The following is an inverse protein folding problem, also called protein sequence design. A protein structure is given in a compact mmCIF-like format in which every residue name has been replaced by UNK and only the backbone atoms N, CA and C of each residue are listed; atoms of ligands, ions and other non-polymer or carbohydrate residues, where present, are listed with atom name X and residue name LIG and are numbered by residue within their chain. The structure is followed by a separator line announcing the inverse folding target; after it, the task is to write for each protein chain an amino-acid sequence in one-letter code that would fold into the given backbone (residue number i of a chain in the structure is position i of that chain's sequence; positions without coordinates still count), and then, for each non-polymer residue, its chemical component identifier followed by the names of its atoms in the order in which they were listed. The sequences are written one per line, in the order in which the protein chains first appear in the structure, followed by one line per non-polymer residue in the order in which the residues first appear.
data_IF_877272417201
#
_entry.id   IF_877272417201
#
_cell.length_a   1.000
_cell.length_b   1.000
_cell.length_c   1.000
_cell.angle_alpha   90.00
_cell.angle_beta   90.00
_cell.angle_gamma   90.00
#
_symmetry.space_group_name_H-M   'P 1'
#
loop_
_entity.id
_entity.type
_entity.pdbx_description
1 polymer ?
#
# COMPACT_ATOMS: atom_id res chain seq x y z
N UNK A 1 -17.14 6.76 -7.89
CA UNK A 1 -16.78 8.45 -7.63
C UNK A 1 -17.15 9.24 -8.36
N UNK A 2 -18.07 10.52 -7.92
CA UNK A 2 -18.93 11.14 -8.96
C UNK A 2 -17.46 11.75 -9.23
N UNK A 3 -16.94 12.28 -10.56
CA UNK A 3 -16.25 12.87 -11.16
C UNK A 3 -15.87 14.38 -10.90
N UNK A 4 -16.77 14.60 -10.62
CA UNK A 4 -16.63 16.27 -9.73
C UNK A 4 -16.22 17.12 -8.73
N UNK A 5 -16.20 15.87 -7.94
CA UNK A 5 -15.20 15.67 -6.85
C UNK A 5 -14.12 16.05 -6.95
N UNK A 6 -13.51 14.90 -7.96
CA UNK A 6 -11.94 14.68 -8.30
C UNK A 6 -11.40 15.75 -9.19
N UNK A 7 -12.35 16.66 -9.82
CA UNK A 7 -12.45 17.79 -10.91
C UNK A 7 -12.15 18.70 -9.73
N UNK A 8 -12.75 19.12 -8.66
CA UNK A 8 -12.45 20.08 -7.56
C UNK A 8 -11.44 19.99 -7.05
N UNK A 9 -10.77 18.57 -6.57
CA UNK A 9 -9.70 18.65 -5.68
C UNK A 9 -8.76 18.84 -6.59
N UNK A 10 -8.48 18.22 -8.03
CA UNK A 10 -7.45 19.05 -8.88
C UNK A 10 -7.80 20.69 -9.05
N UNK A 11 -8.78 20.93 -9.13
CA UNK A 11 -8.65 22.28 -9.29
C UNK A 11 -8.42 23.03 -8.01
N UNK A 12 -8.96 22.80 -6.64
CA UNK A 12 -8.22 22.92 -5.76
C UNK A 12 -6.76 23.01 -5.50
N UNK A 13 -5.96 22.22 -5.89
CA UNK A 13 -4.43 21.62 -5.67
C UNK A 13 -3.88 23.02 -7.00
N UNK A 14 -4.35 22.86 -7.88
CA UNK A 14 -3.82 24.11 -8.96
C UNK A 14 -3.83 25.53 -8.30
N UNK A 15 -5.44 25.71 -7.91
CA UNK A 15 -5.44 26.48 -7.32
C UNK A 15 -4.70 27.27 -6.00
N UNK A 16 -4.22 26.29 -4.99
CA UNK A 16 -3.67 26.61 -4.04
C UNK A 16 -1.89 26.74 -4.42
N UNK A 17 -1.31 25.93 -5.37
CA UNK A 17 0.04 26.38 -5.65
C UNK A 17 0.50 27.82 -6.35
N UNK A 18 -0.38 28.66 -6.80
CA UNK A 18 -0.53 30.31 -7.26
C UNK A 18 -1.21 31.47 -6.11
N UNK A 19 -1.27 31.04 -4.90
CA UNK A 19 -1.77 32.08 -3.76
C UNK A 19 -1.09 31.54 -2.49
N UNK A 20 -0.57 32.46 -1.74
CA UNK A 20 -0.33 32.34 -0.38
C UNK A 20 -1.08 32.03 0.73
N UNK A 21 -1.88 31.13 0.89
CA UNK A 21 -2.62 30.82 2.14
C UNK A 21 -2.19 30.68 3.11
N UNK A 22 -2.56 31.36 4.65
CA UNK A 22 -1.49 31.40 6.02
C UNK A 22 -1.50 30.34 6.61
N UNK A 23 -1.89 28.70 5.88
CA UNK A 23 -1.84 27.65 6.48
C UNK A 23 -0.77 26.91 6.53
N UNK A 24 -0.50 26.24 7.10
CA UNK A 24 0.75 25.25 6.92
C UNK A 24 0.39 24.47 6.16
N UNK A 25 0.35 24.38 4.98
CA UNK A 25 0.12 23.54 3.74
C UNK A 25 1.56 22.54 3.66
N UNK A 26 1.37 21.04 3.54
CA UNK A 26 1.97 20.29 3.30
C UNK A 26 2.28 20.65 1.72
N UNK A 27 3.60 20.50 1.42
CA UNK A 27 4.24 21.08 0.35
C UNK A 27 3.85 19.92 -1.53
N UNK A 28 2.80 19.70 -1.35
CA UNK A 28 2.21 18.53 -2.34
C UNK A 28 3.04 18.60 -3.75
N UNK A 29 4.14 17.61 -4.17
CA UNK A 29 4.44 17.66 -5.58
C UNK A 29 4.00 16.47 -6.01
N UNK A 30 4.01 16.59 -7.42
CA UNK A 30 3.33 15.49 -8.27
C UNK A 30 3.82 13.82 -7.70
N UNK A 31 5.19 13.70 -7.56
CA UNK A 31 5.73 12.72 -6.74
C UNK A 31 4.76 12.16 -5.55
N UNK A 32 4.53 12.80 -4.73
CA UNK A 32 3.66 12.82 -3.11
C UNK A 32 2.54 12.59 -3.42
N UNK A 33 2.00 13.01 -4.58
CA UNK A 33 0.32 12.63 -4.63
C UNK A 33 0.61 10.70 -5.78
N UNK A 34 1.28 10.75 -6.44
CA UNK A 34 1.85 9.69 -6.97
C UNK A 34 1.84 8.31 -6.22
N UNK A 35 3.22 8.86 -5.10
CA UNK A 35 3.35 8.02 -4.05
C UNK A 35 1.77 7.71 -3.12
N UNK A 36 1.51 8.72 -2.80
CA UNK A 36 -0.15 9.18 -1.46
C UNK A 36 -0.84 8.00 -2.17
N UNK A 37 -1.45 7.60 -4.09
CA UNK A 37 -1.74 6.78 -4.35
C UNK A 37 -2.06 5.46 -4.87
N UNK A 38 -0.55 5.32 -4.85
CA UNK A 38 0.18 4.00 -4.49
C UNK A 38 0.13 3.11 -3.43
N UNK A 39 0.04 4.08 -2.11
CA UNK A 39 0.29 3.61 -1.05
C UNK A 39 -1.28 3.44 -0.56
N UNK A 40 -2.10 4.40 -0.98
CA UNK A 40 -3.71 4.19 -0.56
C UNK A 40 -4.77 2.62 -1.65
N UNK A 41 -3.93 2.85 -2.78
CA UNK A 41 -4.11 1.70 -3.60
C UNK A 41 -3.68 0.24 -2.96
N UNK A 42 -2.88 0.07 -2.59
CA UNK A 42 -2.31 -1.29 -1.39
C UNK A 42 -2.82 -1.18 -0.46
N UNK A 43 -3.44 -0.43 0.36
CA UNK A 43 -4.01 -0.44 1.70
C UNK A 43 -5.50 -0.85 1.03
N UNK A 44 -6.15 -0.27 0.51
CA UNK A 44 -7.81 -0.43 -0.24
C UNK A 44 -7.86 -1.49 -0.73
N UNK A 45 -6.97 -2.30 -1.47
CA UNK A 45 -7.23 -3.50 -2.30
C UNK A 45 -6.79 -4.48 -1.07
N UNK A 46 -5.87 -4.47 0.24
CA UNK A 46 -5.76 -5.13 1.30
C UNK A 46 -6.65 -5.44 1.76
N UNK A 47 -7.57 -4.17 2.19
CA UNK A 47 -8.65 -4.17 2.63
C UNK A 47 -9.78 -4.93 2.20
N UNK A 48 -9.90 -5.17 0.47
CA UNK A 48 -11.05 -5.73 -0.08
C UNK A 48 -10.37 -7.28 -0.32
N UNK A 49 -9.21 -7.70 0.30
CA UNK A 49 -8.71 -8.73 0.52
C UNK A 49 -8.71 -9.67 -0.95
N UNK A 50 -8.85 -8.78 -1.96
CA UNK A 50 -8.78 -8.93 -3.71
C UNK A 50 -7.27 -8.77 -4.07
N UNK A 51 -6.21 -8.62 -3.59
CA UNK A 51 -4.58 -8.34 -4.32
C UNK A 51 -4.45 -9.64 -4.52
N UNK A 52 -3.34 -9.63 -5.70
CA UNK A 52 -2.35 -10.32 -6.29
C UNK A 52 -1.28 -9.69 -5.92
N UNK A 53 -0.12 -10.45 -4.96
CA UNK A 53 1.21 -10.20 -4.48
C UNK A 53 2.13 -9.53 -5.58
N UNK A 54 1.55 -9.72 -6.83
CA UNK A 54 2.41 -8.89 -7.99
C UNK A 54 1.68 -7.72 -8.43
N UNK A 55 0.50 -7.19 -7.98
CA UNK A 55 -0.05 -6.02 -7.56
C UNK A 55 0.74 -4.56 -6.72
N UNK A 56 1.18 -5.61 -5.89
CA UNK A 56 1.66 -5.15 -4.04
C UNK A 56 3.31 -4.82 -4.79
N UNK A 57 3.73 -6.34 -5.48
CA UNK A 57 5.43 -5.70 -6.28
C UNK A 57 5.22 -4.63 -6.74
N UNK A 58 4.71 -4.50 -8.01
CA UNK A 58 4.83 -3.02 -8.95
C UNK A 58 4.53 -2.07 -8.54
N UNK A 59 3.54 -1.82 -7.30
CA UNK A 59 3.36 -0.53 -6.50
C UNK A 59 4.62 -0.27 -5.70
N UNK A 60 5.28 -1.17 -5.09
CA UNK A 60 6.20 -1.27 -4.34
C UNK A 60 7.69 -0.60 -5.19
N UNK A 61 7.71 -0.79 -6.91
CA UNK A 61 8.65 -0.79 -7.43
C UNK A 61 8.58 0.46 -7.46
N UNK A 62 7.28 1.01 -8.07
CA UNK A 62 7.10 2.55 -8.78
C UNK A 62 7.20 3.25 -7.02
N UNK A 63 7.32 3.03 -6.45
CA UNK A 63 7.32 3.74 -4.25
C UNK A 63 8.92 4.09 -5.01
N UNK A 64 9.73 2.97 -5.02
CA UNK A 64 11.24 2.81 -4.99
C UNK A 64 11.56 3.99 -6.10
N UNK A 65 11.38 4.26 -6.83
CA UNK A 65 11.73 4.66 -8.69
C UNK A 65 11.38 6.28 -7.45
N UNK A 66 10.15 6.89 -7.15
CA UNK A 66 9.51 8.14 -6.67
C UNK A 66 11.24 8.76 -5.86
N UNK A 67 11.22 7.39 -4.79
CA UNK A 67 11.73 7.92 -3.38
C UNK A 67 13.13 7.89 -4.13
N UNK A 68 13.60 7.77 -4.94
CA UNK A 68 15.02 7.67 -5.17
C UNK A 68 15.14 8.77 -6.36
N UNK A 69 14.10 9.50 -7.21
CA UNK A 69 14.32 10.39 -7.26
C UNK A 69 14.58 11.85 -6.84
N UNK A 70 13.58 11.48 -5.55
CA UNK A 70 13.76 12.70 -4.42
C UNK A 70 15.14 12.49 -3.74
N UNK A 71 15.72 11.43 -3.68
CA UNK A 71 16.56 10.66 -3.02
C UNK A 71 16.59 10.97 -1.44
N UNK A 72 15.08 10.51 -1.30
CA UNK A 72 14.55 9.78 0.13
C UNK A 72 15.44 8.31 0.28
N UNK A 73 15.10 8.56 1.91
CA UNK A 73 16.33 6.82 1.87
C UNK A 73 15.25 5.64 1.90
N UNK A 74 15.21 4.89 1.07
CA UNK A 74 14.35 3.66 1.20
C UNK A 74 14.19 3.14 2.72
N UNK A 75 13.27 3.16 3.49
CA UNK A 75 13.47 2.57 4.55
C UNK A 75 13.30 0.63 4.84
N UNK A 76 13.63 0.35 6.11
CA UNK A 76 14.16 -0.95 6.08
C UNK A 76 12.58 -1.75 6.02
N UNK A 77 11.59 -1.30 6.73
CA UNK A 77 10.42 -2.20 6.86
C UNK A 77 9.92 -2.39 5.23
N UNK A 78 10.27 -1.31 4.17
CA UNK A 78 10.12 -1.31 2.78
C UNK A 78 10.78 -2.68 2.12
N UNK A 79 11.99 -2.67 2.36
CA UNK A 79 13.03 -3.60 2.04
C UNK A 79 12.89 -4.51 1.80
N UNK A 80 12.20 -5.59 3.54
CA UNK A 80 11.62 -6.04 4.34
C UNK A 80 10.11 -6.54 3.54
N UNK A 81 9.47 -6.02 3.26
CA UNK A 81 8.02 -5.79 2.64
C UNK A 81 8.37 -6.31 0.81
N UNK A 82 9.22 -5.96 0.56
CA UNK A 82 9.25 -6.37 -0.78
C UNK A 82 9.82 -7.62 -1.05
N UNK A 83 11.21 -8.31 -0.04
CA UNK A 83 11.28 -9.38 -0.37
C UNK A 83 10.18 -10.15 0.54
N UNK A 84 9.39 -10.25 1.42
CA UNK A 84 8.47 -11.30 1.69
C UNK A 84 7.39 -10.71 0.28
N UNK A 85 6.99 -10.03 -0.34
CA UNK A 85 6.09 -10.14 -1.14
C UNK A 85 6.79 -10.98 -2.54
N UNK A 86 7.80 -10.39 -3.03
CA UNK A 86 9.24 -11.30 -4.50
C UNK A 86 8.62 -12.64 -3.61
N UNK A 87 9.34 -13.38 -2.41
CA UNK A 87 9.36 -15.03 -2.05
C UNK A 87 8.09 -14.72 -2.98
N UNK A 88 6.65 -14.74 -1.61
CA UNK A 88 5.38 -15.17 -2.04
C UNK A 88 5.33 -15.48 -3.63
N UNK A 89 5.46 -14.42 -4.50
CA UNK A 89 5.14 -14.39 -5.47
C UNK A 89 6.05 -15.47 -6.70
N UNK A 90 7.06 -15.45 -5.89
CA UNK A 90 7.93 -16.56 -6.96
C UNK A 90 7.61 -17.67 -6.55
N UNK A 91 7.53 -18.44 -5.09
CA UNK A 91 6.93 -19.37 -4.70
C UNK A 91 5.23 -20.01 -5.55
N UNK A 92 4.49 -18.56 -5.54
CA UNK A 92 3.40 -19.12 -6.04
C UNK A 92 3.42 -19.59 -7.56
N UNK A 93 4.31 -18.91 -8.05
CA UNK A 93 4.69 -19.10 -10.15
C UNK A 93 5.18 -20.10 -9.72
N UNK A 94 5.85 -20.80 -9.01
CA UNK A 94 6.24 -22.14 -9.03
C UNK A 94 5.92 -23.31 -8.70
N UNK A 95 4.83 -23.32 -8.12
CA UNK A 95 3.79 -24.05 -7.83
C UNK A 95 2.61 -24.17 -8.92
N UNK A 96 1.95 -22.97 -9.20
CA UNK A 96 1.24 -23.00 -10.60
C UNK A 96 2.17 -23.56 -11.66
N UNK A 97 3.11 -23.17 -12.26
CA UNK A 97 3.73 -24.10 -12.72
C UNK A 97 3.98 -25.82 -12.50
N UNK A 98 4.18 -25.89 -11.49
CA UNK A 98 4.35 -27.53 -11.36
C UNK A 98 2.68 -27.89 -11.25
N UNK A 99 1.74 -27.21 -10.74
CA UNK A 99 -0.04 -27.50 -11.43
C UNK A 99 0.15 -27.69 -12.72
N UNK A 100 0.20 -26.26 -13.73
CA UNK A 100 0.12 -26.63 -14.82
C UNK A 100 0.80 -27.84 -15.63
N UNK A 101 2.31 -28.73 -15.32
CA UNK A 101 2.45 -30.04 -15.78
C UNK A 101 1.56 -31.39 -15.27
N UNK A 102 0.43 -30.61 -14.37
CA UNK A 102 -0.39 -31.67 -14.00
C UNK A 102 -1.52 -32.07 -15.37
N UNK A 103 -1.86 -31.02 -15.93
CA UNK A 103 -3.21 -30.43 -16.73
C UNK A 103 -2.29 -31.51 -18.03
N UNK A 104 -1.22 -31.16 -18.92
CA UNK A 104 -1.25 -31.34 -19.73
C UNK A 104 -1.44 -33.04 -20.02
N UNK A 105 -1.43 -33.36 -21.58
CA UNK A 105 -1.85 -34.30 -21.98
C UNK A 105 -0.61 -34.98 -22.31
N UNK A 106 0.60 -34.63 -22.50
CA UNK A 106 1.61 -34.37 -23.20
C UNK A 106 2.80 -34.97 -22.41
N UNK A 107 1.94 -35.18 -20.83
CA UNK A 107 3.35 -35.40 -19.91
C UNK A 107 3.79 -37.22 -20.12
N UNK A 108 4.71 -37.30 -20.24
CA UNK A 108 5.47 -38.58 -20.19
C UNK A 108 5.55 -39.24 -18.73
N UNK A 109 5.64 -40.79 -18.61
CA UNK A 109 6.20 -41.04 -17.04
C UNK A 109 7.44 -40.42 -16.35
N UNK A 110 8.44 -40.13 -17.29
CA UNK A 110 9.51 -39.63 -17.02
C UNK A 110 9.79 -38.35 -16.28
N UNK A 111 8.42 -37.58 -16.89
CA UNK A 111 8.74 -35.83 -17.05
C UNK A 111 7.48 -35.99 -15.81
N UNK A 112 6.89 -37.09 -15.32
CA UNK A 112 5.92 -37.20 -13.85
C UNK A 112 7.06 -37.27 -13.10
N UNK A 113 7.73 -38.35 -13.29
CA UNK A 113 8.78 -38.80 -12.30
C UNK A 113 9.74 -37.72 -11.77
N UNK A 114 10.61 -36.81 -12.60
CA UNK A 114 11.52 -35.61 -13.00
C UNK A 114 11.02 -34.12 -11.78
N UNK A 115 9.34 -34.41 -12.02
CA UNK A 115 8.58 -33.15 -11.70
C UNK A 115 8.89 -33.44 -9.84
N UNK A 116 7.98 -34.89 -9.83
CA UNK A 116 8.00 -35.36 -7.95
C UNK A 116 9.39 -35.30 -7.62
N UNK A 117 10.25 -35.17 -7.82
CA UNK A 117 11.67 -35.28 -7.54
C UNK A 117 12.21 -33.73 -7.43
N UNK A 118 11.31 -32.52 -8.63
CA UNK A 118 11.53 -31.49 -8.09
C UNK A 118 10.51 -30.66 -6.86
N UNK A 119 9.43 -31.36 -6.80
CA UNK A 119 8.66 -31.25 -5.26
C UNK A 119 8.94 -31.47 -3.99
N UNK A 120 9.63 -32.75 -4.46
CA UNK A 120 10.40 -33.44 -3.33
C UNK A 120 11.75 -31.92 -2.96
N UNK A 121 12.40 -32.18 -3.91
CA UNK A 121 13.55 -30.98 -3.67
C UNK A 121 13.03 -29.62 -3.04
N UNK A 122 12.08 -29.20 -3.56
CA UNK A 122 11.67 -28.10 -2.79
C UNK A 122 10.68 -28.52 -1.54
N UNK A 123 10.52 -28.99 -1.29
CA UNK A 123 9.80 -29.61 -0.18
C UNK A 123 10.72 -29.84 0.78
N UNK A 124 11.41 -30.85 0.78
CA UNK A 124 12.62 -30.91 1.85
C UNK A 124 13.90 -30.28 2.06
N UNK A 125 13.97 -29.31 1.08
CA UNK A 125 15.20 -28.31 1.71
C UNK A 125 14.06 -27.77 2.69
N UNK A 126 14.78 -27.51 4.00
CA UNK A 126 14.83 -27.17 5.15
C UNK A 126 14.64 -25.36 5.13
N UNK A 127 15.70 -24.88 4.02
CA UNK A 127 15.62 -23.16 3.60
C UNK A 127 14.20 -23.22 2.76
N UNK A 128 13.66 -24.24 1.92
CA UNK A 128 12.10 -23.67 1.20
C UNK A 128 11.35 -23.84 2.70
N UNK A 129 11.06 -24.96 2.98
CA UNK A 129 10.30 -24.78 4.22
C UNK A 129 9.94 -23.74 5.36
N UNK A 130 11.10 -22.93 5.59
CA UNK A 130 11.42 -22.22 6.39
C UNK A 130 11.02 -20.51 5.63
N UNK A 131 11.33 -20.84 4.14
CA UNK A 131 10.88 -19.60 2.70
C UNK A 131 8.73 -19.78 3.08
N UNK A 132 8.85 -20.86 2.60
CA UNK A 132 7.34 -21.20 2.62
C UNK A 132 6.41 -20.66 4.07
N UNK A 133 7.08 -20.70 5.19
CA UNK A 133 6.38 -20.50 6.47
C UNK A 133 6.74 -18.73 6.72
N UNK A 134 7.84 -18.48 6.05
CA UNK A 134 7.87 -17.12 6.15
C UNK A 134 7.32 -16.28 5.24
N UNK A 135 6.65 -16.83 4.05
CA UNK A 135 5.61 -16.10 2.61
C UNK A 135 4.64 -16.66 2.78
N UNK A 136 4.03 -17.06 4.14
CA UNK A 136 2.65 -17.11 4.50
C UNK A 136 2.01 -15.35 3.86
N UNK A 137 0.80 -15.58 3.02
CA UNK A 137 0.18 -14.40 2.70
C UNK A 137 -0.22 -13.52 3.92
N UNK A 138 -0.36 -13.88 5.27
CA UNK A 138 -0.42 -13.25 6.48
C UNK A 138 0.53 -12.42 6.99
N UNK A 139 1.46 -12.84 6.82
CA UNK A 139 2.91 -12.58 7.33
C UNK A 139 4.06 -11.22 6.15
N UNK A 140 3.35 -11.98 4.78
CA UNK A 140 3.97 -10.99 3.82
C UNK A 140 2.60 -9.31 3.72
N UNK A 141 1.22 -9.96 3.92
CA UNK A 141 0.23 -8.63 4.52
C UNK A 141 0.93 -8.09 5.57
N UNK A 142 1.63 -8.60 6.57
CA UNK A 142 1.99 -7.81 7.64
C UNK A 142 2.66 -6.71 7.76
N UNK A 143 4.04 -7.54 6.97
CA UNK A 143 5.00 -6.57 6.80
C UNK A 143 4.54 -5.50 5.90
N UNK A 144 4.16 -5.69 4.65
CA UNK A 144 3.35 -4.42 3.86
C UNK A 144 2.85 -3.60 4.33
N UNK A 145 1.66 -4.32 5.62
CA UNK A 145 0.77 -3.01 6.38
C UNK A 145 1.63 -2.21 7.70
N UNK A 146 3.29 -2.84 7.91
CA UNK A 146 3.75 -2.55 8.99
C UNK A 146 4.55 -1.25 8.11
N UNK A 147 5.01 -1.88 6.73
CA UNK A 147 5.70 -0.41 5.83
C UNK A 147 4.32 0.91 5.54
N UNK A 148 3.60 0.73 5.49
CA UNK A 148 2.53 1.40 4.74
C UNK A 148 2.25 1.93 6.09
N UNK A 149 1.95 1.90 7.39
CA UNK A 149 1.67 2.62 8.54
C UNK A 149 3.18 3.30 8.72
N UNK A 150 4.37 2.93 8.66
CA UNK A 150 5.71 4.06 8.26
C UNK A 150 5.58 5.21 7.51
N UNK A 151 5.38 4.62 5.99
CA UNK A 151 5.11 5.55 5.26
C UNK A 151 3.95 6.65 5.09
N UNK A 152 2.85 6.48 5.83
CA UNK A 152 1.72 7.20 6.37
C UNK A 152 1.81 8.49 7.47
N UNK A 153 2.51 7.86 8.45
CA UNK A 153 3.01 8.26 9.39
C UNK A 153 4.19 9.49 9.35
N UNK A 154 4.95 8.88 8.22
CA UNK A 154 6.12 10.19 7.93
C UNK A 154 5.51 11.22 7.15
N UNK A 155 4.16 10.94 6.02
CA UNK A 155 3.76 11.92 4.99
C UNK A 155 2.87 12.37 6.21
N UNK A 156 2.13 12.11 7.57
CA UNK A 156 1.40 12.82 8.27
C UNK A 156 -0.15 12.83 7.87
N UNK A 157 -1.32 13.69 8.41
CA UNK A 157 -2.40 13.45 7.84
C UNK A 157 -3.14 14.02 6.75
N UNK A 158 -3.88 13.11 5.91
CA UNK A 158 -4.02 13.92 4.18
C UNK A 158 -4.32 15.16 4.20
N UNK A 159 -4.36 15.92 3.19
CA UNK A 159 -4.68 17.36 3.75
C UNK A 159 -6.61 17.50 3.67
N UNK A 160 -7.25 16.58 3.20
CA UNK A 160 -8.60 16.31 3.09
C UNK A 160 -8.96 15.93 4.89
N UNK A 161 -8.26 15.09 5.51
CA UNK A 161 -8.30 14.97 6.73
C UNK A 161 -8.01 15.88 8.12
N UNK A 162 -6.75 17.09 7.50
CA UNK A 162 -6.66 17.99 8.15
C UNK A 162 -7.93 19.34 8.27
N UNK A 163 -8.37 19.40 6.92
CA UNK A 163 -9.76 20.27 7.05
C UNK A 163 -10.57 19.71 7.58
N UNK A 164 -10.79 18.43 7.54
CA UNK A 164 -11.93 17.65 8.53
C UNK A 164 -12.05 17.82 9.87
N UNK A 165 -10.79 17.91 10.18
CA UNK A 165 -10.40 17.88 11.98
C UNK A 165 -10.47 19.66 11.97
N UNK A 166 -10.18 20.70 11.23
CA UNK A 166 -10.27 21.30 11.26
C UNK A 166 -11.79 22.32 11.26
N UNK A 167 -12.43 21.90 10.44
CA UNK A 167 -13.74 21.90 10.29
C UNK A 167 -14.82 21.64 11.51
N UNK A 168 -14.13 20.50 12.03
CA UNK A 168 -15.31 19.75 13.25
C UNK A 168 -14.63 20.63 14.12
N UNK A 169 -13.56 21.23 14.70
CA UNK A 169 -13.12 21.87 15.82
C UNK A 169 -13.69 23.44 15.74
N UNK A 170 -14.10 24.07 14.45
CA UNK A 170 -14.83 24.76 14.20
C UNK A 170 -16.03 25.21 14.39
N UNK A 171 -16.61 23.97 14.28
CA UNK A 171 -17.66 23.45 14.36
C UNK A 171 -17.94 23.41 16.26
N UNK A 172 -16.96 22.70 16.79
CA UNK A 172 -17.33 22.45 18.59
C UNK A 172 -17.18 23.98 18.98
N UNK A 173 -15.71 24.60 18.50
CA UNK A 173 -15.81 26.44 18.83
C UNK A 173 -16.91 27.18 18.61
N UNK A 174 -17.85 26.99 17.72
CA UNK A 174 -19.18 27.77 17.76
C UNK A 174 -19.95 27.12 18.51
N UNK A 175 -20.25 26.17 18.66
CA UNK A 175 -21.47 25.42 19.52
C UNK A 175 -20.91 25.81 21.07
N UNK A 176 -19.72 25.46 21.48
CA UNK A 176 -19.16 26.54 22.96
C UNK A 176 -19.50 27.87 23.11
N UNK A 177 -19.41 28.59 21.89
CA UNK A 177 -19.38 30.00 22.45
C UNK A 177 -21.61 30.23 21.90
N UNK A 178 -22.52 29.75 21.23
CA UNK A 178 -23.58 29.81 21.14
C UNK A 178 -23.94 29.09 22.82
N UNK A 179 -23.53 28.09 23.34
CA UNK A 179 -24.24 27.23 24.52
C UNK A 179 -23.68 28.29 26.02
N UNK A 180 -22.44 28.87 25.46
CA UNK A 180 -22.12 30.57 26.52
C UNK A 180 -22.91 31.46 26.98
N UNK A 181 -23.92 31.78 25.41
CA UNK A 181 -24.79 33.09 24.80
C UNK A 181 -25.73 32.39 25.91
N UNK A 182 -25.96 31.11 25.90
CA UNK A 182 -27.49 31.09 26.30
C UNK A 182 -27.10 30.79 27.53
N UNK A 183 -26.45 30.51 28.29
CA UNK A 183 -26.35 30.03 29.61
C UNK A 183 -26.20 31.91 30.34
N UNK A 184 -25.83 32.93 29.62
CA UNK A 184 -25.74 34.08 30.19
C UNK A 184 -27.19 34.81 30.10
N UNK A 185 -27.99 34.64 29.70
CA UNK A 185 -29.12 34.95 29.03
C UNK A 185 -30.80 34.48 29.97
N UNK A 186 -30.41 33.47 30.74
CA UNK A 186 -31.14 33.48 31.48
C UNK A 186 -30.26 33.30 32.99
#
# INVERSE_FOLDING_TARGET
MVPAIVLWIIEFLHFSQQHSLKYPYPNFTNSTLEETLALRSIHDEIANGSVSSETILDSLEIIEQLDQKERIKIPDSMKLAYCAVAVDCTMKHLVDKLEFLKKSELVTDELREFKEEMEAALLDSNACGRLLEKATRNETLRLVMDYLKEALDEMGPPFLELLARTERERRRSKWKRRKRMLIKLG
#
